data_IF_220546104042
#
_entry.id   IF_220546104042
#
_cell.length_a   1.000
_cell.length_b   1.000
_cell.length_c   1.000
_cell.angle_alpha   90.00
_cell.angle_beta   90.00
_cell.angle_gamma   90.00
#
_symmetry.space_group_name_H-M   'P 1'
#
loop_
_entity.id
_entity.type
_entity.pdbx_description
1 polymer ?
#
# COMPACT_ATOMS: atom_id res chain seq x y z
N UNK A 1 -5.26 16.57 12.08
CA UNK A 1 -6.61 16.47 11.79
C UNK A 1 -7.16 15.77 10.58
N UNK A 2 -7.01 14.04 10.80
CA UNK A 2 -7.71 13.54 9.60
C UNK A 2 -9.32 12.45 10.30
N UNK A 3 -9.90 12.40 8.93
CA UNK A 3 -11.24 11.89 9.19
C UNK A 3 -11.38 10.80 7.76
N UNK A 4 -11.93 9.64 8.53
CA UNK A 4 -11.69 9.08 7.39
C UNK A 4 -13.71 9.05 7.17
N UNK A 5 -14.32 9.12 5.96
CA UNK A 5 -15.47 9.01 5.70
C UNK A 5 -15.95 7.85 6.13
N UNK A 6 -16.16 6.55 6.76
CA UNK A 6 -16.56 5.62 6.72
C UNK A 6 -18.14 5.35 6.95
N UNK A 7 -18.79 6.50 7.80
CA UNK A 7 -20.12 6.41 8.28
C UNK A 7 -20.70 7.99 7.82
N UNK A 8 -22.17 8.31 8.35
CA UNK A 8 -22.49 9.49 8.26
C UNK A 8 -22.05 10.33 9.62
N UNK A 9 -21.45 10.01 10.74
CA UNK A 9 -21.44 10.70 11.94
C UNK A 9 -20.13 11.40 11.63
N UNK A 10 -19.14 10.36 10.85
CA UNK A 10 -17.78 11.13 10.45
C UNK A 10 -17.56 11.41 9.45
N UNK A 11 -18.84 12.16 8.60
CA UNK A 11 -18.73 13.06 7.44
C UNK A 11 -19.24 13.70 8.16
N UNK A 12 -20.43 14.10 8.79
CA UNK A 12 -20.83 14.97 9.71
C UNK A 12 -19.35 15.87 10.15
N UNK A 13 -18.93 15.16 11.47
CA UNK A 13 -17.50 15.93 11.87
C UNK A 13 -16.83 16.43 10.87
N UNK A 14 -16.31 15.37 9.65
CA UNK A 14 -15.52 16.47 8.80
C UNK A 14 -15.87 17.83 8.25
N UNK A 15 -17.05 17.91 7.97
CA UNK A 15 -17.80 19.35 7.88
C UNK A 15 -18.10 19.80 8.98
N UNK A 16 -18.20 19.73 9.54
CA UNK A 16 -17.96 20.77 10.82
C UNK A 16 -16.27 21.15 10.83
N UNK A 17 -15.74 20.57 11.07
CA UNK A 17 -14.08 20.89 10.84
C UNK A 17 -13.50 21.36 10.15
N UNK A 18 -14.05 21.78 8.95
CA UNK A 18 -14.22 22.59 7.68
C UNK A 18 -14.91 23.56 7.71
N UNK A 19 -16.20 23.95 8.15
CA UNK A 19 -16.79 25.29 8.57
C UNK A 19 -15.89 25.89 9.54
N UNK A 20 -15.38 25.10 11.10
CA UNK A 20 -14.71 26.01 11.81
C UNK A 20 -13.18 26.33 11.33
N UNK A 21 -12.66 25.91 10.90
CA UNK A 21 -11.67 25.87 10.40
C UNK A 21 -11.32 27.51 10.08
N UNK A 22 -9.88 28.10 10.21
CA UNK A 22 -9.74 29.21 9.81
C UNK A 22 -9.15 29.36 8.26
N UNK A 23 -9.78 30.78 8.11
CA UNK A 23 -9.34 31.41 6.75
C UNK A 23 -7.96 30.72 6.55
N UNK A 24 -7.46 30.56 4.91
CA UNK A 24 -5.85 30.35 4.77
C UNK A 24 -5.95 28.29 5.10
N UNK A 25 -6.36 27.51 5.79
CA UNK A 25 -6.56 25.88 6.17
C UNK A 25 -6.57 25.67 5.09
N UNK A 26 -6.22 24.44 4.55
CA UNK A 26 -6.16 23.52 3.73
C UNK A 26 -7.00 22.22 4.16
N UNK A 27 -7.59 21.86 3.27
CA UNK A 27 -8.37 20.60 2.93
C UNK A 27 -7.91 19.95 1.73
N UNK A 28 -7.20 18.78 2.59
CA UNK A 28 -7.13 17.25 1.45
C UNK A 28 -7.72 16.25 1.25
N UNK A 29 -8.83 16.06 0.77
CA UNK A 29 -9.75 14.68 0.33
C UNK A 29 -8.98 13.55 -0.54
N UNK A 30 -8.67 12.82 -0.23
CA UNK A 30 -8.09 11.33 -0.65
C UNK A 30 -8.48 9.97 -0.33
N UNK A 31 -8.50 9.24 -1.34
CA UNK A 31 -9.30 7.96 -1.36
C UNK A 31 -8.31 6.99 -0.20
N UNK A 32 -8.91 6.40 0.37
CA UNK A 32 -8.25 5.56 1.50
C UNK A 32 -6.81 4.38 0.74
N UNK A 33 -6.09 4.90 1.74
CA UNK A 33 -4.87 4.48 1.29
C UNK A 33 -4.92 2.86 2.12
N UNK A 34 -3.55 2.10 1.95
CA UNK A 34 -3.64 0.95 1.96
C UNK A 34 -3.59 0.74 3.51
N UNK A 35 -3.81 -0.48 3.97
CA UNK A 35 -4.60 -0.63 6.02
C UNK A 35 -2.73 -0.94 6.54
N UNK A 36 -2.77 -0.77 7.66
CA UNK A 36 -1.47 -1.32 8.60
C UNK A 36 -1.25 -2.39 8.41
N UNK A 37 -2.69 -3.29 8.20
CA UNK A 37 -2.02 -4.98 8.50
C UNK A 37 -1.26 -5.53 6.38
N UNK A 38 -2.00 -4.27 6.15
CA UNK A 38 -1.51 -4.85 4.43
C UNK A 38 0.10 -4.43 4.31
N UNK A 39 0.66 -3.17 4.79
CA UNK A 39 1.89 -2.88 5.59
C UNK A 39 2.33 -3.65 5.55
N UNK A 40 2.38 -3.81 7.03
CA UNK A 40 2.72 -5.16 7.86
C UNK A 40 3.13 -6.32 7.24
N UNK A 41 2.02 -7.22 6.14
CA UNK A 41 2.53 -7.82 5.89
C UNK A 41 2.92 -8.35 4.58
N UNK A 42 3.18 -6.80 3.88
CA UNK A 42 3.94 -6.04 2.83
C UNK A 42 5.55 -6.57 3.06
N UNK A 43 5.78 -5.59 4.37
CA UNK A 43 7.16 -5.41 4.78
C UNK A 43 8.05 -7.04 5.60
N UNK A 44 6.56 -7.65 6.35
CA UNK A 44 6.96 -9.03 6.61
C UNK A 44 7.66 -10.22 5.49
N UNK A 45 6.75 -9.77 4.26
CA UNK A 45 7.33 -10.48 2.90
C UNK A 45 8.54 -10.07 2.50
N UNK A 46 9.07 -9.03 2.36
CA UNK A 46 9.93 -8.26 1.94
C UNK A 46 11.62 -9.37 2.99
N UNK A 47 10.66 -9.33 4.27
CA UNK A 47 12.10 -9.59 5.09
C UNK A 47 12.27 -11.02 4.79
N UNK A 48 11.33 -11.99 4.76
CA UNK A 48 11.56 -13.13 4.28
C UNK A 48 12.14 -13.66 2.94
N UNK A 49 11.88 -12.55 2.14
CA UNK A 49 12.51 -12.62 0.76
C UNK A 49 14.03 -12.15 0.85
N UNK A 50 14.55 -11.62 1.68
CA UNK A 50 15.90 -10.80 1.75
C UNK A 50 16.27 -11.94 2.90
N UNK A 51 15.47 -12.55 3.64
CA UNK A 51 16.72 -14.19 4.51
C UNK A 51 16.52 -15.50 3.63
N UNK A 52 15.86 -15.27 2.66
CA UNK A 52 15.83 -16.83 1.86
C UNK A 52 16.21 -16.98 0.25
N UNK A 53 15.95 -15.48 -0.22
CA UNK A 53 16.22 -15.38 -2.17
C UNK A 53 17.25 -14.66 -1.73
N UNK A 54 18.75 -15.55 -2.36
CA UNK A 54 19.79 -15.00 -2.31
C UNK A 54 20.60 -14.97 -3.78
N UNK A 55 20.11 -14.09 -4.87
CA UNK A 55 20.76 -14.12 -6.31
C UNK A 55 22.00 -14.44 -6.52
N UNK A 56 22.16 -14.69 -7.04
CA UNK A 56 24.06 -14.85 -7.05
C UNK A 56 24.40 -15.05 -5.77
N UNK A 57 23.78 -15.91 -4.39
CA UNK A 57 24.62 -16.03 -3.41
C UNK A 57 24.72 -14.83 -2.36
N UNK A 58 24.12 -13.77 -3.21
CA UNK A 58 24.29 -12.65 -2.50
C UNK A 58 23.16 -11.85 -1.24
N UNK A 59 22.74 -11.65 -0.15
CA UNK A 59 21.99 -11.16 0.67
C UNK A 59 21.36 -9.56 0.53
N UNK A 60 20.26 -9.48 -0.08
CA UNK A 60 20.18 -7.96 0.16
C UNK A 60 19.06 -7.83 1.15
N UNK A 61 19.08 -6.48 1.36
CA UNK A 61 18.01 -5.86 2.42
C UNK A 61 16.54 -5.42 2.01
N UNK A 62 15.66 -5.49 2.82
CA UNK A 62 14.23 -5.37 2.63
C UNK A 62 14.50 -4.20 1.70
N UNK A 63 14.82 -3.12 2.02
CA UNK A 63 14.32 -1.73 1.41
C UNK A 63 14.93 -2.13 -0.34
N UNK A 64 15.50 -3.02 -0.47
CA UNK A 64 16.69 -3.52 -1.51
C UNK A 64 15.46 -3.51 -2.73
N UNK A 65 15.06 -5.28 -2.23
CA UNK A 65 13.82 -5.47 -2.79
C UNK A 65 12.71 -4.94 -2.72
N UNK A 66 12.62 -3.74 -1.87
CA UNK A 66 11.29 -2.92 -2.25
C UNK A 66 11.75 -1.89 -3.49
N UNK A 67 12.97 -1.81 -3.60
CA UNK A 67 12.97 -0.93 -4.59
C UNK A 67 12.59 -1.63 -5.96
N UNK A 68 13.06 -3.00 -6.13
CA UNK A 68 13.25 -3.56 -6.86
C UNK A 68 11.84 -3.60 -7.49
N UNK A 69 11.07 -4.47 -6.91
CA UNK A 69 9.49 -4.76 -6.67
C UNK A 69 9.03 -3.60 -7.20
N UNK A 70 9.26 -2.24 -6.75
CA UNK A 70 8.08 -1.13 -7.38
C UNK A 70 8.75 -0.62 -8.85
N UNK A 71 9.62 -0.68 -9.12
CA UNK A 71 10.42 -1.08 -10.87
C UNK A 71 9.87 -1.80 -11.40
N UNK A 72 9.67 -3.42 -11.13
CA UNK A 72 9.41 -4.24 -11.71
C UNK A 72 7.58 -4.58 -12.26
N UNK A 73 6.89 -4.08 -10.87
CA UNK A 73 5.51 -4.14 -10.90
C UNK A 73 4.89 -3.03 -11.41
N UNK A 74 5.08 -1.69 -10.68
CA UNK A 74 4.48 -0.69 -10.64
C UNK A 74 5.39 0.65 -11.85
N UNK A 75 4.10 0.92 -13.05
CA UNK A 75 4.99 1.80 -13.92
C UNK A 75 5.56 3.15 -13.05
N UNK A 76 6.09 3.62 -13.97
CA UNK A 76 6.94 4.86 -13.39
C UNK A 76 5.63 5.85 -13.95
N UNK A 77 5.87 7.02 -13.62
CA UNK A 77 4.76 8.52 -14.27
C UNK A 77 5.75 9.01 -14.81
N UNK A 78 5.58 9.52 -16.25
CA UNK A 78 5.50 10.50 -17.11
C UNK A 78 5.31 11.78 -16.74
N UNK A 79 6.36 12.64 -16.97
CA UNK A 79 6.28 14.15 -16.51
C UNK A 79 6.76 14.88 -17.58
N UNK A 80 5.65 16.11 -18.43
CA UNK A 80 6.35 16.68 -19.10
C UNK A 80 7.15 17.84 -18.65
N UNK A 81 8.36 18.21 -18.67
CA UNK A 81 8.93 19.48 -18.23
C UNK A 81 8.51 20.47 -19.10
N UNK A 82 8.81 21.88 -18.40
CA UNK A 82 8.46 22.73 -19.50
C UNK A 82 9.28 23.19 -20.71
N UNK A 83 10.91 22.48 -21.03
CA UNK A 83 11.35 22.62 -21.98
C UNK A 83 10.99 21.34 -23.33
N UNK A 84 9.33 20.83 -23.32
CA UNK A 84 8.96 19.48 -23.86
C UNK A 84 9.71 18.77 -23.76
N UNK A 85 10.55 18.22 -22.99
CA UNK A 85 11.39 16.87 -22.89
C UNK A 85 10.28 15.94 -21.34
N UNK A 86 10.05 14.89 -21.91
CA UNK A 86 9.59 13.74 -21.26
C UNK A 86 10.12 13.00 -20.07
N UNK A 87 10.15 13.33 -18.98
CA UNK A 87 10.83 12.25 -17.90
C UNK A 87 9.84 11.05 -17.44
N UNK A 88 10.50 10.49 -17.33
CA UNK A 88 10.06 9.05 -16.29
C UNK A 88 10.13 9.44 -14.81
N UNK A 89 9.14 9.36 -13.47
CA UNK A 89 9.56 9.47 -12.51
C UNK A 89 9.74 7.78 -11.70
N UNK A 90 10.29 7.76 -10.69
CA UNK A 90 10.22 6.47 -9.76
C UNK A 90 9.29 5.85 -9.42
N UNK A 91 9.03 4.66 -9.66
CA UNK A 91 7.29 4.44 -9.08
C UNK A 91 7.60 4.38 -7.26
N UNK A 92 6.43 4.89 -7.05
CA UNK A 92 6.15 4.51 -5.57
C UNK A 92 4.77 3.99 -5.05
N UNK A 93 5.20 3.36 -4.21
CA UNK A 93 3.79 2.41 -3.68
C UNK A 93 2.61 4.11 -2.84
N UNK A 94 3.30 4.98 -2.49
CA UNK A 94 2.31 5.99 -1.44
C UNK A 94 0.92 6.24 -1.98
N UNK A 95 0.92 6.64 -3.19
CA UNK A 95 -0.02 6.71 -3.57
C UNK A 95 -1.02 5.43 -4.38
N UNK A 96 -0.68 4.64 -3.80
CA UNK A 96 -1.90 3.04 -4.21
C UNK A 96 -3.25 3.08 -3.30
N UNK A 97 -3.99 2.92 -3.65
CA UNK A 97 -5.35 2.39 -3.47
C UNK A 97 -5.07 1.16 -2.89
N UNK A 98 -6.10 0.80 -1.56
CA UNK A 98 -5.94 -0.21 -1.19
C UNK A 98 -6.12 -1.59 -2.07
N UNK A 99 -6.48 -1.23 -2.96
CA UNK A 99 -7.25 -2.55 -3.78
C UNK A 99 -6.17 -2.67 -4.78
N UNK A 100 -5.00 -1.74 -5.45
CA UNK A 100 -4.30 -1.63 -6.08
C UNK A 100 -2.82 -1.80 -4.85
N UNK A 101 -2.49 -1.84 -3.83
CA UNK A 101 -1.77 -2.28 -3.03
C UNK A 101 -1.65 -3.62 -2.81
N UNK A 102 -3.18 -3.66 -2.80
CA UNK A 102 -3.25 -5.30 -2.81
C UNK A 102 -2.93 -6.62 -3.33
N UNK A 103 -2.83 -6.01 -4.77
CA UNK A 103 -2.76 -6.05 -6.33
C UNK A 103 -1.37 -6.81 -6.38
N UNK A 104 -0.49 -5.02 -6.08
CA UNK A 104 0.64 -5.36 -6.31
C UNK A 104 1.48 -6.48 -5.16
N UNK A 105 0.81 -6.52 -3.87
CA UNK A 105 1.77 -7.48 -2.78
C UNK A 105 1.51 -9.02 -3.46
N UNK A 106 0.49 -8.78 -4.17
CA UNK A 106 -0.08 -10.39 -4.64
C UNK A 106 0.81 -10.61 -5.99
N UNK A 107 1.39 -9.57 -6.50
CA UNK A 107 2.53 -9.82 -7.37
C UNK A 107 3.97 -10.04 -6.80
N UNK A 108 4.13 -9.23 -5.79
CA UNK A 108 5.43 -9.63 -5.10
C UNK A 108 5.37 -10.75 -4.62
N UNK A 109 4.31 -11.26 -4.24
CA UNK A 109 4.37 -12.72 -3.49
C UNK A 109 4.51 -13.94 -4.42
N UNK A 110 3.50 -13.69 -5.46
CA UNK A 110 3.51 -14.40 -6.44
C UNK A 110 4.84 -14.66 -7.18
N UNK A 111 5.65 -13.92 -7.09
CA UNK A 111 7.46 -13.45 -7.80
C UNK A 111 8.03 -14.88 -7.00
N UNK A 112 7.86 -14.29 -5.48
CA UNK A 112 8.71 -14.90 -4.57
C UNK A 112 8.36 -16.39 -4.43
N UNK A 113 7.42 -17.00 -4.24
CA UNK A 113 7.12 -17.91 -3.72
C UNK A 113 7.87 -18.83 -5.30
N UNK A 114 7.40 -18.37 -6.83
CA UNK A 114 8.26 -18.82 -7.75
C UNK A 114 9.69 -19.07 -7.79
N UNK A 115 10.15 -17.97 -6.64
CA UNK A 115 11.79 -18.23 -6.38
C UNK A 115 11.88 -18.77 -5.44
N UNK A 116 10.92 -19.09 -4.98
CA UNK A 116 11.47 -20.82 -3.41
C UNK A 116 11.08 -19.95 -2.42
N UNK A 117 10.40 -18.76 -2.40
CA UNK A 117 10.25 -18.21 -1.14
C UNK A 117 9.32 -19.58 -0.43
N UNK A 118 9.37 -19.68 1.45
CA UNK A 118 8.66 -20.57 1.68
C UNK A 118 8.00 -19.34 2.89
N UNK A 119 6.47 -18.98 3.33
CA UNK A 119 5.68 -18.13 3.58
C UNK A 119 6.21 -18.72 5.27
N UNK A 120 6.71 -17.72 6.00
CA UNK A 120 7.08 -17.65 7.24
C UNK A 120 5.66 -17.82 8.38
N UNK A 121 5.41 -18.47 9.49
CA UNK A 121 4.44 -18.22 10.36
C UNK A 121 3.95 -16.83 10.81
N UNK A 122 5.26 -15.40 10.45
CA UNK A 122 4.54 -13.97 11.46
C UNK A 122 3.74 -13.77 9.91
N UNK A 123 4.32 -14.31 8.79
CA UNK A 123 3.62 -13.69 7.16
C UNK A 123 2.03 -14.48 7.04
N UNK A 124 2.12 -15.71 7.61
CA UNK A 124 0.74 -16.12 7.63
C UNK A 124 -0.47 -15.66 8.82
N UNK A 125 0.08 -14.80 10.22
CA UNK A 125 -0.62 -14.39 10.89
C UNK A 125 -1.12 -13.50 10.54
N UNK A 126 -0.13 -12.50 10.22
CA UNK A 126 -0.62 -10.79 9.31
C UNK A 126 -1.05 -10.72 8.14
N UNK A 127 -1.43 -12.31 7.33
CA UNK A 127 -2.28 -12.18 6.41
C UNK A 127 -3.46 -12.61 6.68
N UNK A 128 -3.79 -13.48 7.60
CA UNK A 128 -4.88 -13.48 8.34
C UNK A 128 -5.54 -12.44 8.92
N UNK A 129 -4.57 -12.20 9.46
CA UNK A 129 -5.33 -10.68 10.27
C UNK A 129 -5.85 -9.35 8.85
N UNK A 130 -5.17 -9.70 7.62
CA UNK A 130 -5.33 -8.25 6.53
C UNK A 130 -6.97 -9.57 6.16
N UNK A 131 -6.99 -10.53 6.06
CA UNK A 131 -8.04 -11.44 5.06
C UNK A 131 -9.32 -11.02 6.26
N UNK A 132 -9.18 -11.44 7.50
CA UNK A 132 -10.45 -10.79 8.37
C UNK A 132 -10.85 -9.15 8.32
N UNK A 133 -10.24 -8.52 8.16
CA UNK A 133 -10.26 -6.79 7.70
C UNK A 133 -11.11 -7.29 6.78
N UNK A 134 -10.43 -7.59 5.45
CA UNK A 134 -11.21 -7.13 4.59
C UNK A 134 -13.25 -7.76 4.18
N UNK A 135 -13.07 -8.28 5.15
CA UNK A 135 -14.30 -9.73 4.93
C UNK A 135 -15.35 -8.74 6.00
N UNK A 136 -14.76 -8.32 7.16
CA UNK A 136 -15.20 -7.58 8.34
C UNK A 136 -15.86 -6.17 7.45
N UNK A 137 -14.89 -5.48 6.34
CA UNK A 137 -15.16 -4.16 5.24
C UNK A 137 -16.79 -5.09 4.68
N UNK A 138 -16.51 -5.89 4.06
CA UNK A 138 -17.80 -6.37 3.03
C UNK A 138 -18.76 -6.63 3.62
N UNK A 139 -18.62 -7.20 5.02
CA UNK A 139 -19.64 -7.01 5.63
C UNK A 139 -20.85 -5.97 6.18
N UNK A 140 -19.58 -4.77 6.55
CA UNK A 140 -20.18 -3.42 6.74
C UNK A 140 -21.09 -2.99 5.50
N UNK A 141 -20.73 -3.74 4.37
CA UNK A 141 -21.24 -2.58 2.90
C UNK A 141 -22.32 -3.26 2.72
N UNK A 142 -22.81 -5.08 3.18
CA UNK A 142 -23.96 -5.80 2.98
C UNK A 142 -25.04 -5.22 4.03
N UNK A 143 -24.62 -4.90 5.05
CA UNK A 143 -25.39 -4.48 6.17
C UNK A 143 -26.76 -3.48 5.55
N UNK A 144 -27.45 -3.56 5.77
CA UNK A 144 -29.22 -2.98 5.03
C UNK A 144 -28.74 -1.17 6.03
#
# INVERSE_FOLDING_TARGET
>A
MIFTLAHDTARQRAVEAVRNARQGWVVRIEPPNRTSAQNSFYWATLAAISEQIRPQGQTHDPDVWHAYFKTRFLPGRMIELPNGQVMESEPTTTGLTKAQFSDYVEQVLAWAINHGLTQTDEMSVLRAANDTTTQDSSLSLMAP
#
